data_IF_038004131422
#
_entry.id   IF_038004131422
#
_cell.length_a   1.000
_cell.length_b   1.000
_cell.length_c   1.000
_cell.angle_alpha   90.00
_cell.angle_beta   90.00
_cell.angle_gamma   90.00
#
_symmetry.space_group_name_H-M   'P 1'
#
loop_
_entity.id
_entity.type
_entity.pdbx_description
1 polymer ?
#
# COMPACT_ATOMS: atom_id res chain seq x y z
N UNK A 1 -23.07 -15.32 -1.49
CA UNK A 1 -21.60 -15.14 -1.10
C UNK A 1 -22.01 -14.19 0.39
N UNK A 2 -20.92 -14.60 1.19
CA UNK A 2 -20.82 -13.91 2.39
C UNK A 2 -20.12 -12.82 2.84
N UNK A 3 -20.54 -11.64 3.07
CA UNK A 3 -19.54 -10.52 3.50
C UNK A 3 -19.27 -10.96 5.18
N UNK A 4 -18.01 -11.50 5.04
CA UNK A 4 -17.19 -10.80 6.41
C UNK A 4 -16.33 -9.69 7.00
N UNK A 5 -16.27 -9.06 8.05
CA UNK A 5 -15.56 -8.15 7.98
C UNK A 5 -14.29 -9.18 8.67
N UNK A 6 -13.01 -8.67 8.12
CA UNK A 6 -11.91 -9.08 7.82
C UNK A 6 -10.61 -8.30 8.55
N UNK A 7 -9.68 -8.57 9.09
CA UNK A 7 -8.40 -7.16 9.26
C UNK A 7 -7.47 -8.00 7.87
N UNK A 8 -7.14 -6.71 7.08
CA UNK A 8 -6.05 -7.13 6.56
C UNK A 8 -4.78 -6.55 6.35
N UNK A 9 -3.98 -7.80 6.93
CA UNK A 9 -2.55 -7.33 7.37
C UNK A 9 -1.85 -6.62 5.73
N UNK A 10 -1.08 -5.82 6.17
CA UNK A 10 0.17 -5.58 5.38
C UNK A 10 1.74 -5.64 5.87
N UNK A 11 2.75 -6.50 4.78
CA UNK A 11 3.72 -6.34 5.88
C UNK A 11 5.07 -6.09 4.86
N UNK A 12 5.52 -4.85 4.95
CA UNK A 12 6.54 -4.44 3.63
C UNK A 12 8.02 -4.61 4.13
N UNK A 13 9.03 -6.07 4.16
CA UNK A 13 10.31 -5.75 4.37
C UNK A 13 11.39 -5.76 3.10
N UNK A 14 12.40 -5.41 3.55
CA UNK A 14 13.49 -5.85 2.51
C UNK A 14 13.41 -7.63 1.99
N UNK A 15 13.56 -7.72 0.58
CA UNK A 15 14.01 -9.20 0.18
C UNK A 15 14.84 -10.13 0.96
N UNK A 16 16.01 -9.69 1.46
CA UNK A 16 16.82 -10.33 2.39
C UNK A 16 16.15 -11.11 3.56
N UNK A 17 14.89 -10.15 4.26
CA UNK A 17 14.32 -10.69 5.49
C UNK A 17 12.93 -11.59 5.21
N UNK A 18 12.75 -11.30 4.14
CA UNK A 18 10.94 -11.75 3.48
C UNK A 18 11.45 -13.16 4.04
N UNK A 19 11.95 -14.20 3.82
CA UNK A 19 11.74 -15.51 4.27
C UNK A 19 11.24 -15.97 5.82
N UNK A 20 12.10 -14.91 6.77
CA UNK A 20 11.37 -14.92 7.97
C UNK A 20 10.07 -14.93 7.77
N UNK A 21 9.90 -13.41 7.61
CA UNK A 21 7.99 -12.99 7.36
C UNK A 21 7.24 -14.61 7.08
N UNK A 22 7.31 -15.08 6.00
CA UNK A 22 6.46 -16.42 5.26
C UNK A 22 6.90 -17.50 6.53
N UNK A 23 7.95 -17.69 6.93
CA UNK A 23 8.37 -18.96 7.99
C UNK A 23 7.40 -18.76 9.59
N UNK A 24 7.05 -17.16 9.96
CA UNK A 24 6.09 -16.64 10.43
C UNK A 24 5.15 -17.25 10.26
N UNK A 25 4.43 -16.65 8.89
CA UNK A 25 3.10 -16.61 8.35
C UNK A 25 2.80 -18.14 8.72
N UNK A 26 3.35 -18.98 8.41
CA UNK A 26 3.56 -20.63 8.37
C UNK A 26 3.13 -21.57 9.28
N UNK A 27 4.32 -20.95 10.43
CA UNK A 27 4.10 -21.13 11.53
C UNK A 27 2.69 -20.68 12.55
N UNK A 28 1.98 -19.32 12.28
CA UNK A 28 0.60 -18.85 12.52
C UNK A 28 -0.40 -19.95 12.19
N UNK A 29 -0.36 -20.58 11.33
CA UNK A 29 -1.25 -20.98 10.77
C UNK A 29 -1.66 -20.47 9.47
N UNK A 30 -1.04 -19.66 9.27
CA UNK A 30 -1.59 -18.71 7.82
C UNK A 30 -1.67 -19.53 6.63
N UNK A 31 -2.49 -20.03 6.25
CA UNK A 31 -2.34 -21.07 4.60
C UNK A 31 -2.50 -19.97 3.31
N UNK A 32 -2.62 -18.90 3.38
CA UNK A 32 -2.61 -18.26 1.88
C UNK A 32 -2.00 -16.30 2.30
N UNK A 33 -0.94 -16.36 1.22
CA UNK A 33 -0.64 -15.05 1.16
C UNK A 33 -0.75 -14.26 -0.18
N UNK A 34 -1.22 -13.23 -0.67
CA UNK A 34 -0.49 -12.79 -1.65
C UNK A 34 0.74 -11.78 -1.41
N UNK A 35 1.73 -12.00 -2.70
CA UNK A 35 2.82 -11.24 -2.30
C UNK A 35 3.46 -10.65 -3.59
N UNK A 36 3.44 -9.34 -3.73
CA UNK A 36 4.17 -8.35 -4.64
C UNK A 36 5.70 -8.04 -4.12
N UNK A 37 6.20 -8.22 -5.76
CA UNK A 37 7.96 -7.34 -5.57
C UNK A 37 7.31 -6.08 -5.65
N UNK A 38 8.62 -5.35 -4.92
CA UNK A 38 8.70 -4.17 -5.66
C UNK A 38 10.48 -3.29 -5.23
N UNK A 39 10.71 -2.13 -4.38
CA UNK A 39 11.59 -1.58 -4.17
C UNK A 39 11.59 -1.04 -3.06
N UNK A 40 12.11 -0.53 -1.63
CA UNK A 40 12.23 0.00 -0.53
C UNK A 40 13.42 1.07 -0.97
N UNK A 41 12.97 2.26 -0.48
CA UNK A 41 13.98 3.76 -1.23
C UNK A 41 14.02 4.45 0.15
N UNK A 42 15.31 4.81 0.08
CA UNK A 42 15.81 5.77 1.33
C UNK A 42 16.99 6.94 0.81
N UNK A 43 17.35 7.47 1.39
CA UNK A 43 17.92 8.29 1.17
C UNK A 43 19.25 8.15 1.81
N UNK A 44 20.33 8.15 1.12
CA UNK A 44 21.70 7.53 1.67
C UNK A 44 22.79 8.87 1.11
N UNK A 45 24.38 8.81 2.31
CA UNK A 45 24.77 10.32 2.69
C UNK A 45 25.66 9.54 1.54
N UNK A 46 26.10 10.55 0.51
CA UNK A 46 27.27 10.73 -0.80
C UNK A 46 28.30 11.61 -0.21
N UNK A 47 29.13 11.15 0.12
CA UNK A 47 30.65 11.48 0.45
C UNK A 47 31.47 12.29 -1.14
N UNK A 48 31.37 13.58 -0.68
CA UNK A 48 32.29 14.46 -1.37
C UNK A 48 33.74 13.99 -1.20
N UNK A 49 34.52 14.57 -2.33
CA UNK A 49 36.04 14.53 -2.37
C UNK A 49 36.32 16.09 -1.11
N UNK A 50 37.24 16.04 -0.16
CA UNK A 50 37.28 17.16 0.51
C UNK A 50 35.96 18.02 1.03
N UNK A 51 34.73 17.26 1.28
CA UNK A 51 33.59 17.88 1.42
C UNK A 51 32.61 18.36 0.25
N UNK A 52 33.32 18.72 -1.03
CA UNK A 52 33.12 19.08 -2.56
C UNK A 52 32.55 18.01 -3.10
N UNK A 53 30.87 18.54 -3.51
CA UNK A 53 29.96 17.25 -4.01
C UNK A 53 29.20 16.40 -2.98
N UNK A 54 29.37 16.54 -1.27
CA UNK A 54 29.04 16.15 -0.34
C UNK A 54 27.13 16.40 -0.81
N UNK A 55 26.49 15.24 -0.20
CA UNK A 55 24.78 15.40 -0.21
C UNK A 55 24.26 14.47 -0.03
N UNK A 56 22.90 14.39 -0.65
CA UNK A 56 22.27 12.99 -0.64
C UNK A 56 21.94 12.47 -1.51
N UNK A 57 21.79 10.66 -2.07
CA UNK A 57 21.11 10.58 -3.09
C UNK A 57 19.79 9.44 -2.69
N UNK A 58 19.22 8.91 -3.54
CA UNK A 58 18.26 7.77 -3.32
C UNK A 58 19.12 6.56 -3.53
N UNK A 59 18.77 5.93 -2.33
CA UNK A 59 19.10 4.73 -2.23
C UNK A 59 18.36 3.50 -2.22
N UNK A 60 18.35 2.01 -3.35
CA UNK A 60 16.81 1.88 -3.46
C UNK A 60 17.49 0.25 -3.18
N UNK A 61 16.45 -0.78 -2.48
CA UNK A 61 16.83 -2.20 -2.46
C UNK A 61 15.42 -2.84 -2.85
N UNK A 62 15.72 -4.32 -3.19
CA UNK A 62 14.86 -5.00 -3.31
C UNK A 62 13.71 -5.17 -2.08
N UNK A 63 12.44 -5.03 -2.08
CA UNK A 63 11.13 -5.44 -1.47
C UNK A 63 10.51 -5.98 -1.64
N UNK A 64 9.87 -7.21 -0.53
CA UNK A 64 8.30 -7.77 -1.12
C UNK A 64 7.03 -7.00 0.23
N UNK A 65 6.07 -6.98 -0.66
CA UNK A 65 4.68 -6.43 -0.03
C UNK A 65 3.94 -8.36 0.72
N UNK A 66 3.41 -8.57 1.42
CA UNK A 66 3.06 -9.05 1.67
C UNK A 66 1.60 -9.02 2.07
N UNK A 67 0.19 -9.33 1.58
CA UNK A 67 -0.97 -9.01 1.99
C UNK A 67 -1.74 -10.24 2.21
N UNK A 68 -2.75 -10.30 3.24
CA UNK A 68 -3.54 -11.81 4.18
C UNK A 68 -4.31 -11.51 5.28
N UNK A 69 -5.10 -11.94 4.99
CA UNK A 69 -6.62 -11.65 5.48
C UNK A 69 -6.75 -12.44 7.04
N UNK A 70 -6.89 -12.08 8.08
CA UNK A 70 -7.47 -12.88 9.65
C UNK A 70 -8.68 -12.17 10.08
N UNK A 71 -9.45 -12.91 10.58
CA UNK A 71 -10.19 -12.66 11.52
C UNK A 71 -9.75 -11.32 12.75
N UNK A 72 -10.59 -10.19 12.72
CA UNK A 72 -10.25 -9.07 13.22
C UNK A 72 -9.81 -9.00 14.67
N UNK A 73 -10.10 -10.41 15.41
CA UNK A 73 -9.79 -10.34 17.08
C UNK A 73 -8.14 -10.58 16.73
N UNK A 74 -7.92 -11.17 15.97
CA UNK A 74 -6.53 -12.21 15.97
C UNK A 74 -5.65 -11.58 15.10
N UNK A 75 -5.78 -10.21 14.26
CA UNK A 75 -4.93 -9.69 14.21
C UNK A 75 -3.76 -8.97 14.70
N UNK A 76 -3.89 -8.57 15.68
CA UNK A 76 -2.70 -8.50 16.72
C UNK A 76 -1.83 -9.56 17.28
N UNK A 77 -2.11 -10.60 17.45
CA UNK A 77 -1.34 -11.27 17.76
C UNK A 77 -0.67 -11.89 16.85
N UNK A 78 -0.95 -12.50 15.27
CA UNK A 78 -0.52 -12.51 14.27
C UNK A 78 0.57 -11.41 13.80
N UNK A 79 0.51 -10.24 13.73
CA UNK A 79 1.10 -8.96 13.76
C UNK A 79 2.61 -9.11 14.69
N UNK A 80 2.21 -9.64 16.30
CA UNK A 80 3.42 -9.68 17.02
C UNK A 80 4.12 -10.49 16.55
N UNK A 81 3.30 -11.95 16.23
CA UNK A 81 4.40 -13.31 15.70
C UNK A 81 5.13 -12.83 14.77
N UNK A 82 4.80 -12.12 13.59
CA UNK A 82 5.92 -11.60 12.39
C UNK A 82 6.76 -10.65 12.96
N UNK A 83 6.45 -9.61 13.53
CA UNK A 83 7.40 -9.00 14.25
C UNK A 83 8.32 -9.23 15.28
N UNK A 84 7.99 -10.34 16.17
CA UNK A 84 8.74 -11.02 16.65
C UNK A 84 9.92 -11.86 16.02
N UNK A 85 9.26 -12.70 14.52
CA UNK A 85 9.82 -13.37 14.13
C UNK A 85 11.25 -13.46 12.58
N UNK A 86 10.59 -11.76 12.35
CA UNK A 86 11.35 -10.50 11.28
C UNK A 86 11.86 -9.47 12.03
N UNK A 87 12.34 -9.53 13.47
CA UNK A 87 12.75 -8.27 13.68
C UNK A 87 12.28 -7.27 13.39
N UNK A 88 11.26 -6.65 13.17
CA UNK A 88 10.31 -5.43 12.52
C UNK A 88 10.79 -4.25 13.57
N UNK A 89 10.56 -4.54 15.27
CA UNK A 89 10.65 -3.64 16.44
C UNK A 89 12.29 -3.28 15.59
N UNK A 90 13.13 -3.63 15.51
CA UNK A 90 14.71 -3.02 14.63
C UNK A 90 14.26 -2.34 13.73
N UNK A 91 14.92 -1.02 13.77
CA UNK A 91 15.42 0.12 12.54
C UNK A 91 15.53 -0.67 11.34
N UNK A 92 14.36 -0.21 10.50
CA UNK A 92 15.12 -0.87 8.86
C UNK A 92 14.81 -2.10 8.43
N UNK A 93 13.95 -2.75 9.66
CA UNK A 93 13.51 -3.76 9.24
C UNK A 93 11.99 -4.30 8.15
N UNK A 94 11.31 -3.15 8.37
CA UNK A 94 10.12 -3.07 7.92
C UNK A 94 9.34 -2.41 8.56
N UNK A 95 7.85 -2.73 7.61
CA UNK A 95 6.75 -1.87 8.10
C UNK A 95 5.80 -2.80 7.85
N UNK A 96 4.81 -2.93 9.38
CA UNK A 96 3.47 -3.56 9.54
C UNK A 96 2.35 -3.42 10.05
N UNK A 97 1.06 -3.52 9.36
CA UNK A 97 0.07 -2.68 10.00
C UNK A 97 -1.26 -3.42 9.38
N UNK A 98 -2.38 -2.97 9.93
CA UNK A 98 -3.71 -3.75 9.63
C UNK A 98 -4.85 -2.51 9.37
N UNK A 99 -5.23 -2.71 8.10
CA UNK A 99 -6.23 -2.39 8.10
C UNK A 99 -7.86 -2.93 8.05
N UNK A 100 -8.65 -2.19 8.77
CA UNK A 100 -10.47 -2.59 8.11
C UNK A 100 -10.73 -3.13 6.88
N UNK A 101 -11.36 -4.17 6.57
CA UNK A 101 -11.81 -4.50 5.46
C UNK A 101 -12.97 -5.21 4.76
N UNK A 102 -13.91 -5.34 3.93
CA UNK A 102 -15.09 -6.10 3.85
C UNK A 102 -14.34 -6.99 2.66
N UNK A 103 -14.40 -7.93 3.06
CA UNK A 103 -14.13 -9.35 2.28
C UNK A 103 -15.35 -10.02 1.53
N UNK A 104 -15.51 -10.34 -0.03
CA UNK A 104 -16.42 -10.49 -0.58
C UNK A 104 -15.15 -12.03 -1.23
N UNK A 105 -15.57 -13.28 -1.14
CA UNK A 105 -15.22 -14.40 -1.58
C UNK A 105 -16.18 -15.26 -1.98
N UNK A 106 -15.86 -16.37 -2.43
CA UNK A 106 -16.40 -17.86 -2.51
C UNK A 106 -15.32 -18.58 -1.37
N UNK A 107 -16.82 -18.69 -0.45
CA UNK A 107 -16.59 -19.32 1.26
C UNK A 107 -14.85 -20.37 0.94
N UNK A 108 -13.84 -19.88 1.83
CA UNK A 108 -13.10 -20.80 1.77
C UNK A 108 -13.52 -20.91 3.92
N UNK A 109 -13.18 -22.27 4.40
CA UNK A 109 -13.93 -22.75 5.86
C UNK A 109 -13.16 -21.42 6.90
N UNK A 110 -12.92 -21.16 8.00
CA UNK A 110 -12.51 -20.27 8.88
C UNK A 110 -11.10 -21.26 8.61
N UNK A 111 -9.97 -20.41 9.29
CA UNK A 111 -8.56 -20.55 8.76
C UNK A 111 -8.61 -20.74 10.63
N UNK A 112 -8.53 -22.29 10.93
CA UNK A 112 -7.79 -22.08 12.92
C UNK A 112 -6.69 -21.81 13.13
N UNK A 113 -6.54 -20.65 13.35
CA UNK A 113 -5.12 -20.12 13.33
C UNK A 113 -4.26 -20.26 14.69
N UNK A 114 -3.03 -20.99 14.25
CA UNK A 114 -2.39 -21.46 16.09
C UNK A 114 -1.65 -20.30 16.40
N UNK A 115 -1.47 -19.45 16.60
CA UNK A 115 -0.45 -18.31 17.17
C UNK A 115 -0.06 -17.98 18.18
N UNK A 116 1.41 -18.13 18.20
CA UNK A 116 1.66 -18.03 19.48
C UNK A 116 1.95 -17.20 20.11
N UNK A 117 1.82 -17.25 21.38
CA UNK A 117 1.64 -15.95 22.40
C UNK A 117 2.88 -15.03 22.31
N UNK A 118 3.07 -14.08 21.68
CA UNK A 118 4.06 -13.71 21.64
C UNK A 118 3.90 -12.26 22.44
N UNK A 119 5.11 -11.41 23.07
CA UNK A 119 5.59 -10.15 23.94
C UNK A 119 4.52 -9.18 22.95
N UNK A 120 3.71 -8.08 23.39
CA UNK A 120 2.95 -7.30 22.89
C UNK A 120 4.09 -6.64 22.83
N UNK A 121 3.83 -6.07 21.29
CA UNK A 121 4.86 -4.78 21.36
C UNK A 121 3.75 -3.47 20.71
N UNK A 122 4.09 -2.16 21.29
CA UNK A 122 3.53 -0.77 21.11
C UNK A 122 3.09 -1.08 19.51
N UNK A 123 2.14 -0.68 19.02
CA UNK A 123 1.49 -0.19 17.71
C UNK A 123 1.13 1.10 17.99
N UNK A 124 1.63 1.67 16.63
CA UNK A 124 1.51 3.41 16.80
C UNK A 124 -0.41 3.27 15.72
N UNK A 125 -1.24 4.61 16.10
CA UNK A 125 -2.34 4.32 15.97
C UNK A 125 -2.71 5.92 15.39
N UNK A 126 -3.43 6.33 14.76
CA UNK A 126 -3.67 7.51 14.13
C UNK A 126 -2.67 7.17 12.86
N UNK A 127 -2.98 6.69 12.17
CA UNK A 127 -1.81 6.29 11.23
C UNK A 127 -2.96 6.43 9.55
N UNK A 128 -2.35 6.75 8.19
CA UNK A 128 -3.18 7.22 7.31
C UNK A 128 -2.00 6.58 6.36
N UNK A 129 -2.17 5.47 5.27
CA UNK A 129 -1.73 5.16 4.01
C UNK A 129 -1.67 5.84 3.65
N UNK A 130 -0.89 6.17 2.36
CA UNK A 130 -0.85 7.11 1.32
C UNK A 130 -0.37 5.78 -0.30
N UNK A 131 -1.12 6.10 -1.08
CA UNK A 131 -0.67 5.21 -2.47
C UNK A 131 -1.07 6.40 -3.54
N UNK A 132 0.23 6.64 -3.92
CA UNK A 132 0.51 7.67 -5.55
C UNK A 132 0.85 6.57 -6.59
N UNK A 133 0.04 6.63 -7.70
CA UNK A 133 0.48 6.01 -9.19
C UNK A 133 0.33 7.22 -10.04
N UNK A 134 2.41 6.47 -10.67
CA UNK A 134 2.70 7.74 -11.43
C UNK A 134 2.84 7.02 -12.81
N UNK A 135 3.04 7.64 -13.97
CA UNK A 135 3.75 7.47 -14.54
C UNK A 135 5.60 6.58 -14.94
N UNK A 136 5.98 5.45 -15.02
CA UNK A 136 6.76 4.48 -15.01
C UNK A 136 8.03 5.49 -14.87
N UNK A 137 8.96 6.05 -14.06
CA UNK A 137 10.01 6.61 -14.34
C UNK A 137 9.90 7.71 -13.67
N UNK A 138 8.51 7.84 -12.75
CA UNK A 138 8.46 9.19 -12.20
C UNK A 138 8.55 9.25 -10.82
N UNK A 139 8.44 7.65 -10.42
CA UNK A 139 7.97 7.19 -8.88
C UNK A 139 9.15 8.43 -7.93
N UNK A 140 10.66 8.02 -8.41
CA UNK A 140 11.96 8.77 -7.93
C UNK A 140 11.55 10.46 -7.39
N UNK A 141 10.75 11.02 -8.21
CA UNK A 141 10.28 12.75 -7.53
C UNK A 141 9.46 12.50 -6.65
N UNK A 142 8.62 11.48 -6.48
CA UNK A 142 7.71 11.74 -5.24
C UNK A 142 7.92 11.02 -4.24
N UNK A 143 9.27 10.23 -4.18
CA UNK A 143 9.82 9.34 -3.23
C UNK A 143 10.68 10.44 -2.58
N UNK A 144 11.50 10.89 -3.46
CA UNK A 144 12.20 11.95 -2.92
C UNK A 144 11.26 13.21 -2.13
N UNK A 145 10.47 13.79 -2.73
CA UNK A 145 9.48 14.89 -2.06
C UNK A 145 9.28 14.24 -0.77
N UNK A 146 8.97 12.59 -0.68
CA UNK A 146 8.03 12.69 1.23
C UNK A 146 9.41 11.68 1.58
N UNK A 147 10.45 11.84 1.43
CA UNK A 147 11.60 11.50 2.41
C UNK A 147 12.26 12.84 3.25
N UNK A 148 12.11 13.89 2.14
CA UNK A 148 12.49 15.32 2.45
C UNK A 148 11.69 15.69 3.31
N UNK A 149 10.56 15.39 3.53
CA UNK A 149 9.07 15.55 4.56
C UNK A 149 9.70 14.83 5.97
N UNK A 150 10.65 13.82 5.64
CA UNK A 150 10.87 12.98 7.39
C UNK A 150 9.38 11.63 6.90
N UNK A 151 9.08 11.79 5.85
CA UNK A 151 7.35 10.33 6.23
C UNK A 151 8.37 8.98 5.93
N UNK A 152 7.73 7.81 6.40
CA UNK A 152 7.97 6.34 6.41
C UNK A 152 8.48 5.90 5.13
N UNK A 153 9.84 4.69 5.04
CA UNK A 153 10.46 4.56 4.14
C UNK A 153 9.07 4.13 2.82
N UNK A 154 9.11 4.77 1.91
CA UNK A 154 7.96 4.37 0.75
C UNK A 154 8.94 3.12 0.23
N UNK A 155 7.54 2.30 -0.51
CA UNK A 155 7.96 0.75 -1.18
C UNK A 155 7.35 1.07 -2.63
N UNK A 156 7.83 1.24 -3.64
CA UNK A 156 7.68 1.25 -4.52
C UNK A 156 7.38 0.12 -6.14
N UNK A 157 5.99 -0.37 -6.28
CA UNK A 157 5.91 -1.21 -7.12
C UNK A 157 5.55 -1.02 -8.39
N UNK A 158 5.22 -1.68 -9.50
CA UNK A 158 5.00 -1.76 -11.06
C UNK A 158 3.64 -2.27 -10.87
N UNK A 159 2.86 -1.65 -11.89
CA UNK A 159 0.98 -2.26 -12.19
C UNK A 159 1.04 -1.08 -13.65
N UNK A 160 -0.14 -1.69 -13.95
CA UNK A 160 -0.65 -1.52 -15.47
C UNK A 160 -2.01 -0.47 -15.13
N UNK A 161 -1.68 0.82 -15.52
CA UNK A 161 -3.24 1.67 -15.57
C UNK A 161 -4.04 1.50 -16.80
N UNK A 162 -5.51 1.50 -16.75
CA UNK A 162 -6.31 1.03 -17.13
C UNK A 162 -7.51 2.62 -17.36
N UNK A 163 -8.02 2.52 -18.17
CA UNK A 163 -9.23 3.85 -17.45
C UNK A 163 -9.38 4.71 -19.25
N UNK A 164 -9.17 5.72 -18.95
CA UNK A 164 -8.85 7.11 -20.15
C UNK A 164 -8.03 6.47 -21.04
N UNK A 165 -6.66 6.26 -20.95
CA UNK A 165 -6.21 5.41 -22.06
C UNK A 165 -6.81 4.72 -23.13
N UNK A 166 -7.59 3.83 -22.46
CA UNK A 166 -8.37 2.66 -23.31
C UNK A 166 -9.44 3.02 -23.90
N UNK A 167 -9.64 4.14 -23.94
CA UNK A 167 -10.52 5.05 -24.51
C UNK A 167 -10.11 6.06 -25.65
N UNK A 168 -9.33 6.10 -25.71
CA UNK A 168 -8.22 7.31 -26.66
C UNK A 168 -8.10 6.70 -28.08
N UNK A 169 -8.19 5.56 -28.28
CA UNK A 169 -7.98 5.24 -29.71
C UNK A 169 -6.21 5.45 -29.89
N UNK A 170 -6.05 5.51 -31.41
CA UNK A 170 -4.54 5.93 -31.62
C UNK A 170 -3.80 6.51 -30.54
N UNK A 171 -4.61 7.72 -29.68
CA UNK A 171 -3.97 8.52 -28.76
C UNK A 171 -3.93 8.21 -28.03
N UNK A 172 -3.67 6.85 -27.40
CA UNK A 172 -3.59 5.76 -26.38
C UNK A 172 -1.90 5.96 -26.36
N UNK A 173 -1.25 5.87 -27.35
CA UNK A 173 0.54 6.13 -27.51
C UNK A 173 0.69 7.19 -26.60
N UNK A 174 0.35 8.37 -26.39
CA UNK A 174 0.62 9.02 -25.37
C UNK A 174 0.76 9.02 -24.12
N UNK A 175 -0.25 8.19 -23.65
CA UNK A 175 -0.23 7.62 -21.56
C UNK A 175 0.33 6.34 -21.63
N UNK A 176 1.58 6.42 -21.21
CA UNK A 176 2.05 5.04 -21.09
C UNK A 176 1.35 4.07 -19.94
N UNK A 177 0.76 3.20 -20.28
CA UNK A 177 0.36 2.34 -19.56
C UNK A 177 0.99 1.91 -18.07
N UNK A 178 2.12 1.56 -18.30
CA UNK A 178 2.92 1.68 -17.12
C UNK A 178 3.21 2.50 -16.36
N UNK A 179 3.01 2.24 -14.89
CA UNK A 179 2.66 2.73 -13.23
C UNK A 179 3.63 2.47 -12.65
N UNK A 180 4.56 3.28 -12.14
CA UNK A 180 4.89 3.19 -10.41
C UNK A 180 3.80 3.19 -9.25
N UNK A 181 3.45 2.70 -8.31
CA UNK A 181 2.48 2.64 -7.52
C UNK A 181 3.45 2.74 -5.60
N UNK A 182 3.78 3.98 -5.89
CA UNK A 182 4.43 4.38 -4.49
C UNK A 182 3.55 4.35 -3.53
N UNK A 183 3.60 3.50 -2.38
CA UNK A 183 2.71 2.97 -0.60
C UNK A 183 3.78 3.76 0.06
N UNK A 184 3.35 4.56 0.84
CA UNK A 184 4.01 5.20 1.72
C UNK A 184 2.63 5.08 3.50
N UNK A 185 3.02 5.50 4.51
CA UNK A 185 2.07 5.23 5.84
C UNK A 185 2.78 6.95 6.42
N UNK A 186 2.22 7.69 6.88
CA UNK A 186 2.05 8.80 7.85
C UNK A 186 1.19 8.57 9.16
N UNK A 187 1.70 9.89 9.59
CA UNK A 187 0.42 10.19 10.62
C UNK A 187 -0.50 10.74 10.26
N UNK A 188 -1.75 10.33 10.76
CA UNK A 188 -3.11 10.85 10.12
C UNK A 188 -3.18 12.84 10.11
N UNK A 189 -2.66 13.38 11.22
CA UNK A 189 -2.30 14.60 10.59
C UNK A 189 -1.57 15.11 9.70
N UNK A 190 -0.65 14.38 9.24
CA UNK A 190 0.13 14.77 8.73
C UNK A 190 -0.16 14.50 7.01
N UNK A 191 -1.71 13.87 6.89
CA UNK A 191 -2.34 13.23 5.41
C UNK A 191 -2.33 14.23 4.43
N UNK A 192 -2.71 15.36 5.23
CA UNK A 192 -4.10 16.58 4.20
C UNK A 192 -2.06 17.21 3.49
N UNK A 193 -1.05 17.67 4.35
CA UNK A 193 -0.11 18.16 3.83
C UNK A 193 1.25 17.36 2.74
N UNK A 194 1.06 16.13 3.50
CA UNK A 194 1.37 14.68 2.38
C UNK A 194 1.00 14.64 1.05
N UNK A 195 -0.49 14.81 0.94
CA UNK A 195 -1.36 14.58 -0.31
C UNK A 195 -0.96 16.29 -1.29
N UNK A 196 -1.12 17.32 -0.38
CA UNK A 196 -0.58 18.44 -0.97
C UNK A 196 0.53 18.94 -1.66
N UNK A 197 1.97 18.43 -1.17
CA UNK A 197 3.28 18.35 -1.51
C UNK A 197 3.53 17.06 -2.30
N UNK A 198 2.66 15.55 -2.26
CA UNK A 198 3.08 14.45 -3.32
C UNK A 198 2.49 14.97 -4.75
N UNK A 199 0.78 15.82 -4.85
CA UNK A 199 0.12 16.41 -5.73
C UNK A 199 1.32 17.22 -6.48
N UNK A 200 2.02 17.80 -5.97
CA UNK A 200 2.80 18.68 -6.74
C UNK A 200 3.92 18.27 -7.14
N UNK A 201 4.56 17.44 -6.41
CA UNK A 201 5.54 16.66 -7.03
C UNK A 201 5.70 15.90 -8.03
N UNK A 202 4.12 15.37 -7.69
CA UNK A 202 3.70 14.42 -9.38
C UNK A 202 3.09 14.80 -10.43
N UNK A 203 2.60 16.08 -10.08
CA UNK A 203 1.77 17.22 -10.93
C UNK A 203 0.48 15.96 -11.10
N UNK A 204 -0.24 15.44 -10.38
CA UNK A 204 -1.05 14.46 -10.14
C UNK A 204 -2.79 15.18 -10.72
N UNK A 205 -3.08 16.50 -10.21
CA UNK A 205 -3.81 17.18 -11.02
C UNK A 205 -3.59 17.37 -12.53
N UNK A 206 -2.61 17.15 -13.13
CA UNK A 206 -2.55 17.21 -14.64
C UNK A 206 -2.79 15.79 -15.32
N UNK A 207 -3.31 16.07 -16.85
CA UNK A 207 -4.03 15.09 -17.68
C UNK A 207 -2.26 14.41 -17.74
N UNK A 208 -3.41 12.60 -17.13
CA UNK A 208 -2.56 11.29 -17.71
C UNK A 208 -1.13 11.47 -16.65
N UNK A 209 -1.11 12.18 -15.74
CA UNK A 209 0.37 11.90 -14.68
C UNK A 209 0.11 10.78 -13.67
N UNK A 210 -1.06 10.61 -13.44
CA UNK A 210 -1.17 9.77 -12.26
C UNK A 210 -2.92 9.99 -11.45
N UNK A 211 -3.04 9.24 -9.83
CA UNK A 211 -3.68 9.40 -9.15
C UNK A 211 -3.11 9.19 -7.90
N UNK A 212 -3.44 9.80 -6.72
CA UNK A 212 -3.43 10.27 -5.39
C UNK A 212 -4.75 9.47 -4.31
N UNK A 213 -4.42 8.62 -3.46
CA UNK A 213 -5.53 8.42 -2.51
C UNK A 213 -4.90 8.44 -1.58
N UNK A 214 -5.24 8.05 -0.19
CA UNK A 214 -5.68 7.73 1.21
C UNK A 214 -6.07 6.88 1.50
N UNK A 215 -6.08 6.05 2.76
CA UNK A 215 -6.57 4.84 3.14
C UNK A 215 -6.29 4.89 4.67
N UNK A 216 -7.22 4.62 5.79
CA UNK A 216 -7.12 4.23 6.62
C UNK A 216 -6.56 3.14 6.94
N UNK A 217 -4.89 3.45 8.51
CA UNK A 217 -4.65 2.52 8.96
C UNK A 217 -4.83 2.45 10.46
N UNK A 218 -5.12 1.24 10.90
CA UNK A 218 -6.48 1.06 11.92
C UNK A 218 -4.88 0.93 13.02
N UNK A 219 -4.16 0.16 12.92
CA UNK A 219 -2.58 0.49 14.01
C UNK A 219 -1.53 -0.46 12.93
N UNK A 220 -0.34 0.00 13.28
CA UNK A 220 1.35 -0.33 13.25
C UNK A 220 2.26 -0.45 13.84
N UNK A 221 3.20 -1.02 13.15
CA UNK A 221 4.34 -0.70 12.95
C UNK A 221 5.23 -0.30 11.69
N UNK A 222 6.23 0.95 11.92
CA UNK A 222 6.35 1.92 10.85
C UNK A 222 8.32 1.75 10.42
N UNK A 223 8.18 1.70 9.34
CA UNK A 223 9.71 1.94 9.06
C UNK A 223 9.69 3.03 8.77
N UNK A 224 10.79 3.83 9.82
CA UNK A 224 11.11 5.55 9.92
C UNK A 224 12.37 4.95 9.40
N UNK A 225 13.08 4.75 9.38
CA UNK A 225 15.02 4.54 8.93
C UNK A 225 14.96 4.99 7.35
N UNK A 226 14.36 6.16 7.41
CA UNK A 226 14.85 6.75 6.07
C UNK A 226 15.85 7.30 5.43
N UNK A 227 17.05 7.34 6.19
CA UNK A 227 18.34 7.33 5.94
C UNK A 227 19.29 6.78 6.58
N UNK A 228 20.69 6.28 5.28
CA UNK A 228 21.92 5.69 5.64
C UNK A 228 22.71 6.61 5.66
N UNK A 229 23.53 6.95 6.93
CA UNK A 229 25.04 7.63 6.72
C UNK A 229 25.47 7.16 8.15
N UNK A 230 26.34 8.33 8.23
CA UNK A 230 27.34 7.97 9.38
C UNK A 230 26.77 8.47 10.51
N UNK A 231 26.75 7.66 11.64
CA UNK A 231 25.85 7.54 12.28
C UNK A 231 26.83 8.40 13.60
N UNK A 232 26.51 9.71 14.61
CA UNK A 232 27.54 10.17 15.10
C UNK A 232 27.24 10.48 16.37
N UNK A 233 25.67 9.54 16.90
CA UNK A 233 25.64 9.17 18.37
C UNK A 233 25.37 8.00 18.51
N UNK A 234 25.64 7.33 20.05
CA UNK A 234 25.27 5.94 20.72
C UNK A 234 23.88 5.73 20.22
N UNK A 235 22.88 6.30 20.07
CA UNK A 235 21.70 5.67 20.25
C UNK A 235 21.43 6.42 18.03
N UNK A 236 20.55 5.95 17.61
CA UNK A 236 20.32 6.10 16.01
C UNK A 236 18.78 7.49 16.77
N UNK A 237 18.99 8.37 15.84
CA UNK A 237 17.51 9.02 15.56
C UNK A 237 16.58 8.16 15.91
N UNK A 238 16.44 7.35 15.10
CA UNK A 238 15.04 6.43 15.14
C UNK A 238 14.46 5.93 16.48
N UNK A 239 15.85 5.26 17.43
CA UNK A 239 15.97 5.02 18.65
C UNK A 239 15.46 5.62 19.12
N UNK A 240 15.45 7.08 19.25
CA UNK A 240 14.95 8.20 20.13
C UNK A 240 13.43 8.32 19.99
N UNK A 241 13.32 8.38 18.33
CA UNK A 241 12.17 8.58 17.88
C UNK A 241 10.91 7.76 18.79
N UNK A 242 11.20 6.34 18.28
CA UNK A 242 10.61 4.91 18.93
C UNK A 242 10.57 5.17 20.24
N UNK A 243 11.35 5.37 20.84
CA UNK A 243 11.20 5.70 22.71
C UNK A 243 10.42 6.76 23.05
N UNK A 244 10.26 8.11 22.37
CA UNK A 244 9.27 9.04 22.37
C UNK A 244 8.00 8.35 21.99
N UNK A 245 7.70 7.75 20.62
CA UNK A 245 6.72 7.17 20.83
C UNK A 245 6.37 6.56 21.84
N UNK A 246 6.95 5.08 21.90
CA UNK A 246 6.08 4.52 23.38
C UNK A 246 6.04 5.29 24.56
N UNK A 247 6.52 6.51 24.96
CA UNK A 247 6.21 7.16 26.17
C UNK A 247 4.61 8.19 25.86
N UNK A 248 4.87 8.96 24.79
CA UNK A 248 4.08 9.19 23.92
C UNK A 248 2.58 8.38 23.88
N UNK A 249 2.48 7.06 23.88
CA UNK A 249 1.37 6.46 23.00
C UNK A 249 1.44 6.86 21.61
N UNK A 250 1.39 8.13 20.84
CA UNK A 250 1.49 8.51 19.74
C UNK A 250 2.44 9.07 19.26
N UNK A 251 2.37 9.66 18.06
CA UNK A 251 3.09 10.58 17.04
C UNK A 251 2.78 12.18 16.83
N UNK A 252 2.12 12.51 18.15
CA UNK A 252 1.31 13.89 17.58
C UNK A 252 2.52 15.08 17.95
N UNK A 253 3.37 14.62 18.94
CA UNK A 253 4.46 15.22 19.60
C UNK A 253 5.22 15.79 18.57
N UNK A 254 5.75 14.96 17.08
CA UNK A 254 5.81 15.58 15.98
C UNK A 254 6.11 16.64 15.14
N UNK A 255 4.59 17.06 15.56
CA UNK A 255 3.46 18.28 14.96
C UNK A 255 5.44 19.52 15.30
N UNK A 256 5.30 20.17 14.48
CA UNK A 256 6.46 21.47 14.36
C UNK A 256 5.40 22.38 14.69
N UNK A 257 5.60 22.97 15.86
CA UNK A 257 4.95 24.11 16.65
C UNK A 257 5.63 25.83 15.99
N UNK A 258 4.90 26.01 14.65
CA UNK A 258 4.95 27.40 14.49
C UNK A 258 5.11 27.59 12.97
N UNK A 259 4.93 26.27 12.30
CA UNK A 259 5.66 26.29 10.94
C UNK A 259 4.13 25.75 9.93
N UNK A 260 3.04 26.73 9.65
CA UNK A 260 1.98 26.96 9.26
C UNK A 260 2.54 27.53 7.43
N UNK A 261 2.80 26.57 6.85
CA UNK A 261 3.23 27.11 5.83
C UNK A 261 1.93 26.99 4.89
N UNK A 262 1.26 28.51 4.94
CA UNK A 262 -0.11 28.43 4.36
C UNK A 262 0.06 28.39 3.01
N UNK A 263 0.33 27.16 2.15
CA UNK A 263 0.61 27.40 1.05
C UNK A 263 -0.78 27.34 0.53
N UNK A 264 -1.51 28.43 -0.30
CA UNK A 264 -2.42 29.27 -1.07
C UNK A 264 -3.48 28.25 -1.73
N UNK A 265 -4.53 28.25 -1.11
CA UNK A 265 -5.78 28.03 -2.10
C UNK A 265 -6.19 26.50 -1.67
N UNK A 266 -7.60 25.84 -0.76
CA UNK A 266 -7.39 24.82 -0.88
C UNK A 266 -7.85 23.66 -1.75
N UNK A 267 -7.08 23.13 -2.37
CA UNK A 267 -7.18 21.51 -2.96
C UNK A 267 -8.08 21.18 -2.81
N UNK A 268 -9.47 20.85 -3.85
CA UNK A 268 -10.06 20.33 -3.52
C UNK A 268 -9.94 18.58 -3.83
N UNK A 269 -10.60 17.30 -3.02
CA UNK A 269 -10.14 16.27 -3.05
C UNK A 269 -11.59 15.32 -3.22
N UNK A 270 -11.26 14.28 -4.22
CA UNK A 270 -12.96 13.58 -4.20
C UNK A 270 -12.39 12.81 -2.75
N UNK A 271 -13.77 12.84 -2.42
CA UNK A 271 -14.02 11.99 -1.06
C UNK A 271 -15.05 11.08 -1.40
N UNK A 272 -15.51 10.05 -0.27
CA UNK A 272 -17.06 9.06 -0.39
C UNK A 272 -16.79 7.85 -1.28
N UNK A 273 -15.08 7.70 -1.40
CA UNK A 273 -14.49 6.84 -1.90
C UNK A 273 -14.34 5.67 -1.97
N UNK A 274 -14.44 4.48 -2.51
CA UNK A 274 -13.93 3.04 -1.55
C UNK A 274 -12.77 2.30 -2.86
N UNK A 275 -11.59 1.93 -2.27
CA UNK A 275 -10.60 0.94 -2.94
C UNK A 275 -11.50 -0.08 -2.57
N UNK A 276 -11.79 -0.60 -4.12
CA UNK A 276 -12.30 -2.07 -4.70
C UNK A 276 -11.01 -2.74 -5.07
N UNK A 277 -10.39 -3.57 -3.97
CA UNK A 277 -9.40 -4.31 -4.96
C UNK A 277 -9.95 -5.56 -5.35
N UNK A 278 -10.08 -6.35 -6.55
CA UNK A 278 -10.05 -7.43 -7.04
C UNK A 278 -8.85 -7.97 -7.35
N UNK A 279 -8.74 -9.18 -6.81
CA UNK A 279 -7.62 -10.19 -7.20
C UNK A 279 -7.93 -11.21 -7.66
N UNK A 280 -7.68 -12.04 -9.00
CA UNK A 280 -7.89 -12.54 -9.71
C UNK A 280 -6.62 -13.83 -9.92
N UNK A 281 -6.95 -14.87 -11.24
CA UNK A 281 -5.93 -15.57 -11.57
C UNK A 281 -5.62 -14.52 -12.81
N UNK A 282 -4.29 -14.25 -12.82
CA UNK A 282 -3.59 -14.18 -13.87
C UNK A 282 -4.16 -14.03 -15.25
N UNK A 283 -4.21 -13.06 -16.26
CA UNK A 283 -4.88 -12.81 -17.64
C UNK A 283 -6.65 -12.60 -17.71
N UNK A 284 -7.30 -12.68 -16.29
CA UNK A 284 -8.62 -12.78 -16.00
C UNK A 284 -9.20 -11.10 -16.09
N UNK A 285 -7.86 -10.10 -15.26
CA UNK A 285 -7.94 -9.30 -14.95
C UNK A 285 -8.79 -7.67 -15.75
N UNK A 286 -7.92 -7.86 -17.27
CA UNK A 286 -8.44 -6.70 -18.14
C UNK A 286 -10.35 -7.03 -18.24
N UNK A 287 -10.65 -8.39 -18.51
CA UNK A 287 -11.70 -8.51 -18.82
C UNK A 287 -12.93 -7.94 -17.54
N UNK A 288 -12.07 -8.77 -16.34
CA UNK A 288 -13.30 -7.78 -15.45
C UNK A 288 -13.28 -6.82 -14.78
N UNK A 289 -11.93 -5.79 -14.92
CA UNK A 289 -11.87 -4.41 -15.00
C UNK A 289 -12.85 -3.94 -15.94
N UNK A 290 -12.82 -4.25 -17.31
CA UNK A 290 -13.62 -3.79 -18.49
C UNK A 290 -15.18 -3.99 -18.41
N UNK A 291 -15.93 -5.11 -17.49
CA UNK A 291 -16.82 -5.45 -17.16
C UNK A 291 -17.61 -4.41 -16.20
N UNK A 292 -16.35 -4.06 -14.89
CA UNK A 292 -16.52 -3.02 -13.93
C UNK A 292 -16.44 -1.48 -14.78
N UNK A 293 -15.92 -0.95 -15.58
CA UNK A 293 -15.89 -0.27 -16.15
C UNK A 293 -17.19 0.26 -17.24
N UNK A 294 -17.51 -1.01 -17.67
CA UNK A 294 -19.26 -0.76 -18.34
C UNK A 294 -20.51 -0.19 -17.57
N UNK A 295 -20.30 -0.22 -15.96
CA UNK A 295 -21.12 0.28 -15.01
C UNK A 295 -20.77 1.27 -14.16
N UNK A 296 -19.39 2.18 -14.79
CA UNK A 296 -18.75 3.01 -14.49
C UNK A 296 -17.75 3.11 -13.59
N UNK A 297 -16.95 2.43 -13.21
CA UNK A 297 -15.88 2.63 -12.90
C UNK A 297 -14.87 3.02 -13.81
N UNK A 298 -14.30 4.15 -13.49
CA UNK A 298 -13.27 4.99 -14.39
C UNK A 298 -11.93 4.20 -14.94
N UNK A 299 -11.55 3.58 -14.12
CA UNK A 299 -10.31 2.57 -14.61
C UNK A 299 -9.77 2.06 -13.70
N UNK A 300 -8.31 1.14 -13.60
CA UNK A 300 -7.98 -0.02 -12.63
C UNK A 300 -6.47 0.53 -12.26
N UNK A 301 -6.06 0.25 -11.52
CA UNK A 301 -4.28 0.25 -11.48
C UNK A 301 -4.37 -1.84 -11.34
N UNK A 302 -3.71 -2.24 -12.51
CA UNK A 302 -3.91 -3.72 -12.47
C UNK A 302 -1.95 -4.34 -11.93
N UNK A 303 -2.29 -5.00 -10.80
CA UNK A 303 -0.78 -5.38 -10.47
C UNK A 303 -0.47 -6.75 -10.44
N UNK A 304 0.84 -7.33 -11.00
CA UNK A 304 0.71 -8.76 -10.88
C UNK A 304 1.30 -9.17 -9.19
N UNK A 305 0.68 -10.67 -8.51
CA UNK A 305 1.10 -11.34 -7.41
C UNK A 305 1.61 -12.61 -7.98
N UNK A 306 2.09 -12.78 -7.04
CA UNK A 306 2.77 -14.54 -6.71
C UNK A 306 1.89 -14.82 -5.28
N UNK A 307 1.06 -15.45 -5.57
CA UNK A 307 0.36 -16.13 -4.90
C UNK A 307 0.91 -17.45 -3.78
N UNK A 308 1.23 -17.28 -2.43
CA UNK A 308 1.69 -18.66 -1.86
C UNK A 308 1.09 -19.21 -0.96
N UNK A 309 0.90 -20.78 -0.92
CA UNK A 309 -0.29 -21.72 -0.23
C UNK A 309 1.35 -22.32 0.43
N UNK A 310 1.45 -21.91 1.80
CA UNK A 310 2.14 -21.98 2.89
C UNK A 310 2.72 -23.56 3.25
N UNK A 311 1.02 -24.15 3.50
CA UNK A 311 1.06 -25.70 3.40
C UNK A 311 1.07 -26.40 2.44
N UNK A 312 0.06 -25.67 1.09
CA UNK A 312 0.20 -26.80 0.17
C UNK A 312 -1.31 -27.19 -0.19
N UNK A 313 -1.79 -27.18 1.05
CA UNK A 313 -3.23 -27.48 0.99
C UNK A 313 -4.36 -26.11 0.46
N UNK A 314 -4.94 -26.06 -0.50
CA UNK A 314 -5.48 -25.11 -1.31
C UNK A 314 -6.53 -25.56 -2.35
N UNK A 315 -7.52 -24.47 -2.87
CA UNK A 315 -8.14 -25.29 -4.01
C UNK A 315 -7.48 -24.95 -5.17
N UNK A 316 -7.49 -26.11 -6.36
CA UNK A 316 -6.96 -25.83 -7.15
C UNK A 316 -7.00 -24.90 -8.49
N UNK A 317 -8.10 -24.23 -8.07
CA UNK A 317 -8.47 -23.37 -9.01
C UNK A 317 -7.91 -21.91 -8.99
N UNK A 318 -7.63 -21.75 -7.54
CA UNK A 318 -6.63 -20.52 -7.66
C UNK A 318 -4.94 -20.75 -7.70
N UNK A 319 -4.79 -20.16 -8.59
CA UNK A 319 -3.78 -20.34 -9.48
C UNK A 319 -2.25 -19.26 -8.48
N UNK A 320 -1.22 -20.24 -7.92
CA UNK A 320 0.11 -19.34 -8.26
C UNK A 320 0.83 -17.68 -8.58
N UNK A 321 0.03 -17.34 -9.91
CA UNK A 321 -0.11 -16.07 -10.68
C UNK A 321 -1.49 -15.74 -11.02
N UNK A 322 -1.31 -13.84 -10.13
CA UNK A 322 -2.45 -14.19 -9.43
C UNK A 322 -2.27 -12.23 -10.00
N UNK A 323 -3.55 -11.65 -10.51
CA UNK A 323 -3.62 -10.13 -10.80
C UNK A 323 -4.06 -9.56 -9.71
N UNK A 324 -4.00 -8.27 -9.39
CA UNK A 324 -4.68 -7.39 -8.14
C UNK A 324 -5.24 -6.12 -9.14
N UNK A 325 -6.10 -5.56 -9.03
CA UNK A 325 -7.19 -4.52 -9.76
C UNK A 325 -7.37 -3.81 -8.52
N UNK A 326 -6.51 -2.41 -8.36
CA UNK A 326 -7.27 -1.41 -7.57
C UNK A 326 -8.14 -0.67 -8.39
N UNK A 327 -9.52 -0.46 -8.16
CA UNK A 327 -10.23 1.13 -8.28
C UNK A 327 -11.13 1.30 -7.53
N UNK A 328 -10.75 3.30 -7.80
CA UNK A 328 -11.23 3.94 -6.46
C UNK A 328 -12.47 4.39 -7.41
N UNK A 329 -13.29 4.20 -6.52
CA UNK A 329 -14.85 3.83 -6.88
C UNK A 329 -15.71 4.75 -6.14
N UNK A 330 -16.79 5.57 -6.71
CA UNK A 330 -17.89 5.96 -5.32
C UNK A 330 -18.40 4.93 -4.95
N UNK A 331 -18.76 4.80 -3.58
CA UNK A 331 -19.52 4.04 -2.46
C UNK A 331 -20.74 3.28 -3.28
N UNK A 332 -21.55 4.23 -3.82
CA UNK A 332 -22.98 3.76 -4.45
C UNK A 332 -22.61 2.72 -5.57
N UNK A 333 -21.74 3.23 -6.42
CA UNK A 333 -21.26 2.57 -7.39
C UNK A 333 -20.84 0.80 -7.37
N UNK A 334 -20.61 0.45 -5.87
CA UNK A 334 -19.56 -1.16 -5.40
C UNK A 334 -20.91 -2.11 -5.96
N UNK A 335 -22.20 -2.06 -5.51
CA UNK A 335 -22.81 -2.92 -5.84
C UNK A 335 -23.06 -3.33 -7.10
N UNK A 336 -23.13 -2.31 -7.95
CA UNK A 336 -23.22 -2.42 -9.63
C UNK A 336 -21.89 -3.08 -10.10
N UNK A 337 -20.41 -2.55 -9.35
CA UNK A 337 -19.61 -3.28 -10.00
C UNK A 337 -19.45 -4.63 -9.44
N UNK A 338 -19.87 -5.03 -8.51
CA UNK A 338 -19.63 -6.48 -7.82
C UNK A 338 -20.19 -7.33 -8.54
N UNK A 339 -22.00 -7.32 -9.15
CA UNK A 339 -22.34 -7.44 -9.69
C UNK A 339 -21.91 -7.91 -11.43
N UNK A 340 -21.69 -7.09 -11.81
CA UNK A 340 -21.13 -6.82 -13.31
C UNK A 340 -19.82 -8.03 -13.21
N UNK A 341 -19.12 -7.99 -12.29
CA UNK A 341 -17.75 -8.80 -12.09
C UNK A 341 -17.75 -10.61 -11.80
N UNK A 342 -19.52 -10.65 -11.34
CA UNK A 342 -19.90 -11.64 -10.96
C UNK A 342 -20.72 -12.27 -12.70
N UNK A 343 -21.15 -11.59 -12.88
CA UNK A 343 -22.05 -11.61 -14.17
C UNK A 343 -20.70 -11.88 -15.64
N UNK A 344 -19.80 -11.58 -15.19
CA UNK A 344 -18.42 -11.64 -15.43
C UNK A 344 -17.64 -12.96 -15.52
N UNK A 345 -18.27 -14.01 -14.78
CA UNK A 345 -17.66 -14.79 -14.06
C UNK A 345 -16.55 -14.68 -13.58
N UNK A 346 -16.51 -13.53 -12.83
CA UNK A 346 -15.52 -13.21 -11.75
C UNK A 346 -14.95 -14.32 -10.75
N UNK A 347 -16.35 -14.89 -9.75
CA UNK A 347 -16.39 -15.54 -8.62
C UNK A 347 -15.86 -17.47 -9.37
N UNK A 348 -15.98 -17.56 -10.43
CA UNK A 348 -15.86 -19.10 -11.18
C UNK A 348 -14.71 -19.33 -10.97
N UNK A 349 -14.76 -20.71 -11.44
CA UNK A 349 -12.98 -21.34 -11.08
C UNK A 349 -11.93 -20.89 -11.89
N UNK A 350 -12.33 -20.19 -12.86
CA UNK A 350 -11.23 -19.99 -13.95
C UNK A 350 -10.67 -18.49 -13.52
N UNK A 351 -11.79 -17.52 -12.95
CA UNK A 351 -10.94 -16.36 -12.07
C UNK A 351 -10.70 -16.38 -10.62
N UNK A 352 -11.69 -17.36 -10.26
CA UNK A 352 -11.32 -17.59 -8.66
C UNK A 352 -10.87 -16.02 -7.83
N UNK A 353 -11.66 -15.04 -8.53
CA UNK A 353 -11.71 -14.03 -7.66
C UNK A 353 -11.89 -13.45 -6.42
N UNK A 354 -11.42 -12.57 -5.75
CA UNK A 354 -11.78 -12.53 -4.58
C UNK A 354 -11.77 -10.89 -4.47
N UNK A 355 -12.78 -10.25 -3.74
CA UNK A 355 -12.99 -8.45 -3.63
C UNK A 355 -12.67 -8.12 -2.00
N UNK A 356 -12.14 -7.19 -2.02
CA UNK A 356 -12.05 -6.19 -0.65
C UNK A 356 -12.19 -4.84 -0.75
N UNK A 357 -13.07 -4.71 0.25
CA UNK A 357 -13.19 -2.96 0.33
C UNK A 357 -12.62 -2.37 1.45
N UNK A 358 -12.25 -1.30 1.03
CA UNK A 358 -11.49 -0.04 1.92
C UNK A 358 -12.01 0.86 1.72
N UNK A 359 -12.46 2.07 2.61
CA UNK A 359 -12.54 3.68 2.79
C UNK A 359 -11.49 4.24 1.70
N UNK A 360 -11.63 5.11 1.26
CA UNK A 360 -10.60 6.16 0.51
C UNK A 360 -11.36 7.63 1.12
N UNK A 361 -10.98 8.13 1.97
CA UNK A 361 -11.17 9.40 3.03
C UNK A 361 -11.22 10.67 1.72
N UNK A 362 -9.94 10.62 1.20
CA UNK A 362 -9.63 11.39 0.36
C UNK A 362 -8.71 11.17 -1.67
N UNK A 363 -9.10 11.70 -2.23
CA UNK A 363 -8.20 11.44 -3.53
C UNK A 363 -8.25 12.31 -3.99
N UNK A 364 -6.89 12.45 -5.28
CA UNK A 364 -6.93 13.30 -6.30
C UNK A 364 -5.94 13.25 -7.56
N UNK A 365 -6.66 14.00 -8.53
CA UNK A 365 -6.21 13.61 -9.95
C UNK A 365 -6.68 14.38 -11.34
N UNK A 366 -6.17 14.28 -12.06
CA UNK A 366 -6.74 15.18 -13.05
C UNK A 366 -8.27 14.94 -13.54
N UNK A 367 -9.49 15.76 -13.38
CA UNK A 367 -11.18 15.49 -13.10
C UNK A 367 -11.11 15.92 -14.95
N UNK A 368 -10.61 16.53 -15.54
CA UNK A 368 -11.00 17.53 -16.81
C UNK A 368 -11.63 18.55 -16.48
N UNK A 369 -11.03 19.58 -16.73
CA UNK A 369 -12.04 21.43 -16.55
C UNK A 369 -13.10 21.29 -17.28
N UNK A 370 -14.56 21.18 -16.52
CA UNK A 370 -15.56 21.48 -16.73
C UNK A 370 -15.69 22.87 -16.44
N UNK A 371 -15.51 23.45 -18.15
CA UNK A 371 -16.00 24.98 -18.09
C UNK A 371 -16.99 24.87 -18.41
#
# INVERSE_FOLDING_TARGET
METKKYAEITCKVYKTIAHLVTDALQKAGITEVHIQTGRAVVLREKKGILGIGAGEVLDEDPAEVFRFHVPSEQADAVMNTVIAAAHLDSPGRGSIFVNDAEVIRSVHEPVQLSVPTERPVTLASGLMGICCIVQRGQGNTVIQSALDMGFSVPVATFGEGTGLRDKLGILRITIPAEKEVINMTVAEQDAREAMDTLVDAGKLDQPGKGFIYTYPVGRGLINTKIFRGTQKHAASVEQMISAIDDIKGSMEWRKRSGEGRSGAGGRKYLSNLVNFTLVCNEGRAHELVKAAMSVGAAGATISKLRYSRLNGTGDDSVSPAREMSDLIVGAAQVDAIRKAIEDADGFGKTSSAMITLKPVPSACTYLGGSR
#
